data_IF_355503026329
#
_entry.id   IF_355503026329
#
_cell.length_a   1.000
_cell.length_b   1.000
_cell.length_c   1.000
_cell.angle_alpha   90.00
_cell.angle_beta   90.00
_cell.angle_gamma   90.00
#
_symmetry.space_group_name_H-M   'P 1'
#
loop_
_entity.id
_entity.type
_entity.pdbx_description
1 polymer ?
#
# COMPACT_ATOMS: atom_id res chain seq x y z
N UNK A 1 8.64 36.27 -26.19
CA UNK A 1 8.22 35.09 -25.67
C UNK A 1 7.95 34.92 -23.97
N UNK A 2 7.13 35.19 -23.06
CA UNK A 2 6.91 35.17 -21.73
C UNK A 2 6.95 34.21 -20.99
N UNK A 3 8.39 33.50 -20.51
CA UNK A 3 7.99 32.75 -19.64
C UNK A 3 7.59 32.81 -18.81
N UNK A 4 5.90 32.08 -18.50
CA UNK A 4 5.31 31.92 -17.23
C UNK A 4 5.73 31.11 -16.05
N UNK A 5 6.46 31.74 -15.18
CA UNK A 5 7.03 30.84 -13.65
C UNK A 5 5.64 30.13 -13.49
N UNK A 6 5.67 29.11 -13.65
CA UNK A 6 4.97 27.96 -13.06
C UNK A 6 4.39 28.04 -11.95
N UNK A 7 4.07 28.82 -10.78
CA UNK A 7 4.06 28.52 -9.68
C UNK A 7 3.81 26.91 -9.04
N UNK A 8 4.29 26.29 -8.90
CA UNK A 8 4.42 24.85 -8.13
C UNK A 8 2.65 24.66 -7.46
N UNK A 9 2.12 23.69 -8.08
CA UNK A 9 0.67 23.36 -7.11
C UNK A 9 0.26 23.07 -6.09
N UNK A 10 -0.01 24.04 -5.36
CA UNK A 10 -0.70 23.74 -4.33
C UNK A 10 -1.33 22.49 -3.73
N UNK A 11 0.01 21.42 -3.69
CA UNK A 11 -0.69 20.38 -3.35
C UNK A 11 -0.21 20.38 -1.51
N UNK A 12 -0.81 20.39 -0.95
CA UNK A 12 -0.53 20.23 0.39
C UNK A 12 -0.65 19.10 0.64
N UNK A 13 0.75 18.23 0.90
CA UNK A 13 0.54 17.34 1.36
C UNK A 13 0.30 16.34 2.45
N UNK A 14 -1.30 16.19 2.70
CA UNK A 14 -1.71 15.73 3.87
C UNK A 14 -1.15 14.37 4.92
N UNK A 15 -1.10 13.96 3.65
CA UNK A 15 -0.54 11.92 3.74
C UNK A 15 1.08 12.15 3.27
N UNK A 16 1.76 12.14 4.18
CA UNK A 16 3.53 11.39 3.36
C UNK A 16 3.89 10.92 4.45
N UNK A 17 4.30 9.80 3.73
CA UNK A 17 5.63 8.55 4.23
C UNK A 17 7.02 9.19 4.76
N UNK A 18 7.10 10.04 6.03
CA UNK A 18 8.18 10.25 6.39
C UNK A 18 9.58 9.71 6.06
N UNK A 19 9.83 8.55 6.41
CA UNK A 19 10.49 7.53 5.72
C UNK A 19 11.23 6.93 4.58
N UNK A 20 12.26 6.80 3.89
CA UNK A 20 12.26 6.00 3.03
C UNK A 20 11.51 4.77 2.49
N UNK A 21 10.83 4.35 1.68
CA UNK A 21 9.95 3.54 1.33
C UNK A 21 10.98 1.48 1.18
N UNK A 22 10.17 1.01 2.30
CA UNK A 22 10.93 -0.24 2.58
C UNK A 22 10.96 -0.64 1.37
N UNK A 23 11.84 -1.86 1.61
CA UNK A 23 11.86 -3.46 0.51
C UNK A 23 10.62 -4.00 1.00
N UNK A 24 9.72 -4.27 2.03
CA UNK A 24 8.79 -4.80 2.49
C UNK A 24 7.83 -3.87 1.71
N UNK A 25 7.80 -3.03 1.94
CA UNK A 25 6.23 -1.89 1.68
C UNK A 25 6.36 -1.83 0.37
N UNK A 26 7.11 -1.47 -0.08
CA UNK A 26 7.38 -1.88 -1.87
C UNK A 26 6.73 -3.16 -2.59
N UNK A 27 7.42 -4.36 -1.73
CA UNK A 27 6.62 -5.26 -2.31
C UNK A 27 4.77 -5.61 -2.40
N UNK A 28 4.67 -5.16 -0.86
CA UNK A 28 3.14 -5.36 -0.22
C UNK A 28 2.36 -4.25 -1.24
N UNK A 29 2.80 -3.26 -1.14
CA UNK A 29 2.11 -2.13 -2.64
C UNK A 29 1.92 -3.06 -3.47
N UNK A 30 3.21 -3.27 -4.25
CA UNK A 30 2.77 -4.39 -5.88
C UNK A 30 1.80 -5.34 -6.00
N UNK A 31 2.19 -6.10 -4.50
CA UNK A 31 1.20 -7.52 -4.78
C UNK A 31 -0.29 -6.94 -4.34
N UNK A 32 -0.64 -6.09 -3.53
CA UNK A 32 -2.09 -5.20 -3.62
C UNK A 32 -2.31 -4.92 -4.95
N UNK A 33 -1.56 -4.10 -5.58
CA UNK A 33 -1.78 -3.41 -7.05
C UNK A 33 -2.45 -4.74 -7.89
N UNK A 34 -1.82 -5.69 -7.76
CA UNK A 34 -1.81 -6.89 -8.79
C UNK A 34 -3.74 -7.43 -8.08
N UNK A 35 -3.38 -7.84 -6.71
CA UNK A 35 -4.41 -7.90 -6.38
C UNK A 35 -6.23 -7.22 -6.37
N UNK A 36 -5.51 -5.98 -6.34
CA UNK A 36 -7.23 -5.32 -6.59
C UNK A 36 -7.56 -5.03 -8.48
N UNK A 37 -6.39 -4.93 -9.10
CA UNK A 37 -6.32 -4.93 -10.97
C UNK A 37 -6.91 -6.34 -11.14
N UNK A 38 -7.17 -7.54 -10.34
CA UNK A 38 -7.78 -8.76 -10.55
C UNK A 38 -9.23 -8.80 -10.05
N UNK A 39 -9.55 -7.52 -9.47
CA UNK A 39 -10.66 -7.62 -9.19
C UNK A 39 -11.16 -7.75 -7.92
N UNK A 40 -10.45 -7.70 -6.90
CA UNK A 40 -10.97 -7.68 -5.38
C UNK A 40 -11.97 -6.62 -4.84
N UNK A 41 -12.50 -6.74 -3.75
CA UNK A 41 -13.41 -5.44 -3.71
C UNK A 41 -13.49 -5.38 -1.84
N UNK A 42 -13.30 -6.82 -1.68
CA UNK A 42 -13.51 -7.20 -0.35
C UNK A 42 -12.41 -7.30 0.51
N UNK A 43 -12.34 -7.48 1.74
CA UNK A 43 -11.25 -7.74 2.50
C UNK A 43 -10.60 -9.30 2.40
N UNK A 44 -11.88 -10.19 2.28
CA UNK A 44 -11.61 -11.24 2.28
C UNK A 44 -10.66 -11.68 0.90
N UNK A 45 -11.14 -11.05 0.22
CA UNK A 45 -10.63 -11.26 -1.38
C UNK A 45 -9.43 -10.65 -0.98
N UNK A 46 -9.08 -9.51 -0.69
CA UNK A 46 -7.45 -9.25 -0.98
C UNK A 46 -6.40 -10.08 -0.21
N UNK A 47 -7.06 -10.68 1.31
CA UNK A 47 -6.39 -11.39 2.07
C UNK A 47 -6.01 -12.71 1.42
N UNK A 48 -7.20 -13.60 0.76
CA UNK A 48 -6.91 -14.23 0.09
C UNK A 48 -5.95 -14.18 -1.51
N UNK A 49 -5.86 -13.17 -2.06
CA UNK A 49 -5.07 -12.93 -2.30
C UNK A 49 -3.70 -12.93 -2.49
N UNK A 50 -3.33 -12.03 -1.32
CA UNK A 50 -1.96 -11.75 -1.06
C UNK A 50 -1.61 -13.69 -0.56
N UNK A 51 -2.53 -14.10 0.21
CA UNK A 51 -1.91 -15.46 -0.13
C UNK A 51 -1.70 -16.11 -0.80
N UNK A 52 -2.50 -16.31 -1.98
CA UNK A 52 -2.31 -17.11 -3.05
C UNK A 52 -0.82 -16.58 -3.84
N UNK A 53 -0.50 -15.15 -3.74
CA UNK A 53 0.98 -14.81 -4.02
C UNK A 53 2.20 -15.02 -3.33
N UNK A 54 1.46 -16.20 -2.39
CA UNK A 54 2.89 -16.45 -1.43
C UNK A 54 3.09 -15.27 -0.50
N UNK A 55 2.24 -14.26 -0.49
CA UNK A 55 2.84 -12.98 0.63
C UNK A 55 2.44 -13.22 1.97
N UNK A 56 3.62 -13.27 2.64
CA UNK A 56 3.35 -13.67 4.60
C UNK A 56 3.38 -12.49 5.10
N UNK A 57 2.55 -12.02 5.79
CA UNK A 57 3.04 -11.13 7.20
C UNK A 57 4.33 -11.09 7.27
N UNK A 58 4.47 -9.39 7.91
CA UNK A 58 5.47 -9.09 9.11
C UNK A 58 5.98 -10.47 9.99
N UNK A 59 5.19 -11.11 10.74
CA UNK A 59 5.54 -12.37 11.79
C UNK A 59 5.62 -13.58 10.96
N UNK A 60 5.66 -13.93 9.58
CA UNK A 60 5.84 -14.78 8.57
C UNK A 60 4.54 -15.65 8.74
N UNK A 61 3.54 -15.08 9.00
CA UNK A 61 2.36 -16.03 8.96
C UNK A 61 1.55 -15.95 7.38
N UNK A 62 0.81 -16.81 7.29
CA UNK A 62 -0.35 -16.24 6.54
C UNK A 62 -1.22 -14.94 6.67
N UNK A 63 -1.47 -14.16 5.65
CA UNK A 63 -2.42 -12.89 5.65
C UNK A 63 -3.96 -13.51 6.63
N UNK A 64 -4.82 -13.33 7.93
CA UNK A 64 -5.98 -13.06 7.94
C UNK A 64 -6.14 -11.40 7.98
N UNK A 65 -7.78 -11.11 8.17
CA UNK A 65 -8.60 -9.88 8.25
C UNK A 65 -7.83 -9.03 9.36
N UNK A 66 -7.53 -9.72 10.27
CA UNK A 66 -7.10 -9.14 11.46
C UNK A 66 -5.74 -8.73 11.68
N UNK A 67 -4.90 -9.34 10.95
CA UNK A 67 -3.32 -9.47 10.72
C UNK A 67 -3.08 -8.30 9.86
N UNK A 68 -4.06 -8.47 8.51
CA UNK A 68 -4.14 -7.28 7.65
C UNK A 68 -3.98 -5.65 8.48
N UNK A 69 -5.56 -5.87 8.78
CA UNK A 69 -5.78 -4.47 9.68
C UNK A 69 -4.85 -3.83 10.30
N UNK A 70 -4.30 -4.30 11.42
CA UNK A 70 -3.15 -4.44 12.45
C UNK A 70 -1.92 -4.10 11.66
N UNK A 71 -1.65 -4.29 10.36
CA UNK A 71 -0.54 -3.76 9.49
C UNK A 71 -0.87 -2.88 9.09
N UNK A 72 -2.13 -2.43 8.68
CA UNK A 72 -2.06 -1.24 7.76
C UNK A 72 -2.70 0.09 8.87
N UNK A 73 -2.80 -0.10 9.95
CA UNK A 73 -2.60 0.74 11.40
C UNK A 73 -1.09 1.06 11.68
N UNK A 74 -0.45 0.30 11.74
CA UNK A 74 1.04 0.23 11.97
C UNK A 74 1.65 1.36 10.63
N UNK A 75 1.30 0.98 9.53
CA UNK A 75 1.84 1.83 8.13
C UNK A 75 1.12 3.32 8.25
N UNK A 76 -0.25 3.04 8.25
CA UNK A 76 -0.71 4.53 8.15
C UNK A 76 -0.47 5.89 9.75
N UNK A 77 0.28 5.62 10.43
CA UNK A 77 0.63 5.86 11.28
C UNK A 77 1.88 7.36 10.82
#
# INVERSE_FOLDING_TARGET
MTTRTAREPYLEAHQTHPEPITPYEKKLAGSLSEVFSSGATSLDEVVSGLNALGLHGPDGKSWSGDTFRAEMRRLGK
#
